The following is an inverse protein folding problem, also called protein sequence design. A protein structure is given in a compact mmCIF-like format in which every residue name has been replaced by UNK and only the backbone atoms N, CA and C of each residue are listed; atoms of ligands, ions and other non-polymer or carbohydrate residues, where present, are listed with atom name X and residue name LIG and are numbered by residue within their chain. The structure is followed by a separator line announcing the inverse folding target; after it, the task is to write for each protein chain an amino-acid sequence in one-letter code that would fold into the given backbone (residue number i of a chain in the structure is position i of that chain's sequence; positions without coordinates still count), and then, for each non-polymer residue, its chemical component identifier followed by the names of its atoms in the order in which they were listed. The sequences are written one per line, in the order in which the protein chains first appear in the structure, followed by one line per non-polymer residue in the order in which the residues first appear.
data_IF_394549077035
#
_entry.id   IF_394549077035
#
_cell.length_a   1.000
_cell.length_b   1.000
_cell.length_c   1.000
_cell.angle_alpha   90.00
_cell.angle_beta   90.00
_cell.angle_gamma   90.00
#
_symmetry.space_group_name_H-M   'P 1'
#
loop_
_entity.id
_entity.type
_entity.pdbx_description
1 polymer ?
#
# COMPACT_ATOMS: atom_id res chain seq x y z
N UNK A 1 12.36 19.79 -0.52
CA UNK A 1 13.18 18.09 0.02
C UNK A 1 14.00 18.03 -0.86
N UNK A 2 13.79 17.42 -2.28
CA UNK A 2 14.91 17.07 -3.21
C UNK A 2 14.66 15.42 -3.00
N UNK A 3 13.54 15.22 -2.43
CA UNK A 3 13.39 13.39 -1.95
C UNK A 3 12.79 12.72 -3.51
N UNK A 4 12.89 11.53 -3.85
CA UNK A 4 13.33 11.13 -5.07
C UNK A 4 11.43 10.25 -4.80
N UNK A 5 11.00 10.00 -4.03
CA UNK A 5 9.83 9.28 -3.28
C UNK A 5 8.97 9.82 -1.90
N UNK A 6 7.90 9.44 -1.36
CA UNK A 6 7.12 10.14 -0.16
C UNK A 6 6.37 8.59 -0.08
N UNK A 7 6.63 8.72 1.41
CA UNK A 7 5.77 7.66 2.26
C UNK A 7 4.89 7.94 2.90
N UNK A 8 3.51 7.41 2.68
CA UNK A 8 2.06 8.01 3.52
C UNK A 8 1.76 6.96 3.83
N UNK A 9 1.24 7.39 5.50
CA UNK A 9 0.44 6.58 6.54
C UNK A 9 -0.78 6.17 5.80
N UNK A 10 -1.58 5.37 6.56
CA UNK A 10 -2.76 4.80 6.73
C UNK A 10 -4.01 6.05 6.25
N UNK A 11 -3.53 6.97 6.94
CA UNK A 11 -4.88 8.58 7.19
C UNK A 11 -5.30 9.56 6.00
N UNK A 12 -3.92 9.25 5.32
CA UNK A 12 -3.72 10.09 3.97
C UNK A 12 -4.81 9.30 2.71
N UNK A 13 -5.67 10.17 2.01
CA UNK A 13 -6.68 9.60 1.39
C UNK A 13 -5.92 9.52 -0.07
N UNK A 14 -6.37 8.60 -0.53
CA UNK A 14 -5.25 7.99 -1.82
C UNK A 14 -5.53 9.03 -2.90
N UNK A 15 -6.94 9.74 -3.09
CA UNK A 15 -6.88 10.09 -4.09
C UNK A 15 -6.21 11.29 -4.35
N UNK A 16 -6.28 12.27 -3.06
CA UNK A 16 -5.03 13.18 -2.45
C UNK A 16 -3.68 12.71 -3.08
N UNK A 17 -3.24 11.60 -2.47
CA UNK A 17 -1.82 11.44 -2.64
C UNK A 17 -1.50 10.95 -4.37
N UNK A 18 -2.36 10.22 -4.93
CA UNK A 18 -2.67 10.03 -6.24
C UNK A 18 -2.71 11.78 -7.19
N UNK A 19 -3.24 12.21 -6.62
CA UNK A 19 -3.44 13.74 -7.90
C UNK A 19 -2.20 14.78 -7.73
N UNK A 20 -1.85 14.65 -6.26
CA UNK A 20 -1.13 15.74 -5.87
C UNK A 20 0.09 15.55 -5.45
N UNK A 21 0.64 14.48 -5.06
CA UNK A 21 2.21 13.84 -4.61
C UNK A 21 2.66 12.73 -5.99
N UNK A 22 1.97 11.90 -6.84
CA UNK A 22 2.44 11.04 -7.39
C UNK A 22 2.80 11.81 -8.65
N UNK A 23 2.43 13.12 -9.23
CA UNK A 23 2.66 13.15 -10.55
C UNK A 23 3.82 14.06 -10.03
N UNK A 24 4.79 14.16 -8.90
CA UNK A 24 6.14 14.62 -8.66
C UNK A 24 6.67 13.82 -7.95
N UNK A 25 6.87 12.82 -7.22
CA UNK A 25 7.52 11.54 -7.21
C UNK A 25 7.09 10.48 -6.81
N UNK A 26 7.54 8.85 -6.51
CA UNK A 26 7.46 7.92 -6.19
C UNK A 26 6.26 7.98 -4.96
N UNK A 27 5.34 7.39 -4.51
CA UNK A 27 4.34 7.06 -3.99
C UNK A 27 4.72 6.38 -2.61
N UNK A 28 5.04 5.92 -1.93
CA UNK A 28 4.80 4.14 -1.05
C UNK A 28 4.07 4.46 0.45
N UNK A 29 3.42 3.03 0.25
CA UNK A 29 2.27 3.13 1.38
C UNK A 29 1.21 1.82 0.90
N UNK A 30 0.17 2.23 1.07
CA UNK A 30 0.02 2.70 2.81
C UNK A 30 -1.07 1.77 3.36
N UNK A 31 -0.99 0.58 3.23
CA UNK A 31 -2.05 -0.33 3.92
C UNK A 31 -1.89 -0.39 5.33
N UNK A 32 -3.22 -0.11 6.14
CA UNK A 32 -3.53 -0.91 7.14
C UNK A 32 -2.93 -1.91 7.68
N UNK A 33 -1.73 -1.90 8.66
CA UNK A 33 -1.18 -3.25 9.54
C UNK A 33 -2.34 -3.97 9.96
N UNK A 34 -3.46 -3.21 10.56
CA UNK A 34 -4.66 -4.06 11.07
C UNK A 34 -4.87 -4.87 10.05
N UNK A 35 -5.37 -4.46 8.21
CA UNK A 35 -5.50 -4.95 7.89
C UNK A 35 -4.99 -6.03 7.53
N UNK A 36 -3.74 -5.90 7.81
CA UNK A 36 -2.58 -7.51 7.08
C UNK A 36 -3.07 -8.18 8.73
N UNK A 37 -3.20 -8.08 9.62
CA UNK A 37 -3.71 -8.72 11.15
C UNK A 37 -4.71 -9.44 10.61
N UNK A 38 -5.76 -8.59 10.16
CA UNK A 38 -7.10 -9.63 10.25
C UNK A 38 -7.40 -10.24 9.02
N UNK A 39 -5.91 -10.00 7.58
CA UNK A 39 -6.47 -10.81 6.52
C UNK A 39 -7.43 -10.85 5.58
N UNK A 40 -7.79 -12.06 5.25
CA UNK A 40 -9.01 -12.29 4.14
C UNK A 40 -9.60 -11.51 2.82
N UNK A 41 -10.76 -10.85 3.36
CA UNK A 41 -11.59 -10.37 2.05
C UNK A 41 -10.98 -8.75 2.51
N UNK A 42 -11.48 -8.55 3.47
CA UNK A 42 -10.67 -6.99 4.06
C UNK A 42 -9.81 -6.51 3.30
N UNK A 43 -8.30 -7.43 3.51
CA UNK A 43 -7.35 -7.28 3.20
C UNK A 43 -7.21 -6.92 1.32
N UNK A 44 -7.73 -7.95 1.11
CA UNK A 44 -7.70 -8.49 -0.27
C UNK A 44 -8.06 -7.38 -0.94
N UNK A 45 -8.85 -6.85 -0.70
CA UNK A 45 -9.90 -5.56 -1.34
C UNK A 45 -9.50 -4.41 -1.22
N UNK A 46 -8.38 -4.04 0.36
CA UNK A 46 -7.56 -2.43 0.20
C UNK A 46 -6.93 -2.68 -0.68
N UNK A 47 -5.95 -4.10 -0.51
CA UNK A 47 -4.26 -4.04 -1.54
C UNK A 47 -5.09 -3.88 -2.86
N UNK A 48 -6.33 -3.93 -3.62
CA UNK A 48 -6.78 -4.26 -4.84
C UNK A 48 -6.77 -2.80 -5.15
N UNK A 49 -7.86 -1.83 -4.23
CA UNK A 49 -7.76 -0.95 -4.29
C UNK A 49 -6.64 0.23 -4.08
N UNK A 50 -5.84 0.25 -3.37
CA UNK A 50 -4.39 0.61 -3.11
C UNK A 50 -3.71 0.59 -4.90
N UNK A 51 -3.53 -0.73 -5.19
CA UNK A 51 -2.54 -0.93 -6.51
C UNK A 51 -3.50 0.03 -7.31
N UNK A 52 -4.75 -0.71 -7.70
CA UNK A 52 -5.41 0.44 -8.40
C UNK A 52 -5.32 2.19 -8.65
N UNK A 53 -5.61 2.21 -7.63
CA UNK A 53 -5.57 4.19 -7.36
C UNK A 53 -4.32 4.54 -7.80
N UNK A 54 -3.08 3.72 -7.86
CA UNK A 54 -1.75 4.39 -8.29
C UNK A 54 -1.08 3.39 -8.73
N UNK A 55 -2.03 2.98 -10.46
CA UNK A 55 -1.39 2.40 -11.25
C UNK A 55 -0.78 3.05 -12.38
N UNK A 56 -1.83 4.45 -12.70
CA UNK A 56 -1.07 5.34 -13.11
C UNK A 56 0.26 6.09 -12.96
N UNK A 57 0.95 5.65 -12.03
CA UNK A 57 2.32 6.41 -11.81
C UNK A 57 3.13 5.49 -10.79
N UNK A 58 4.33 6.13 -10.45
CA UNK A 58 5.91 5.19 -9.84
C UNK A 58 4.95 4.95 -8.66
N UNK A 59 5.26 3.47 -7.96
CA UNK A 59 4.18 3.33 -6.96
C UNK A 59 5.22 2.11 -6.21
N UNK A 60 5.26 2.12 -5.11
CA UNK A 60 6.01 1.24 -4.36
C UNK A 60 5.45 0.51 -3.18
N UNK A 61 4.31 -0.54 -3.29
CA UNK A 61 3.64 -0.71 -2.19
C UNK A 61 4.49 -1.30 -0.81
N UNK A 62 3.10 -0.33 0.21
CA UNK A 62 4.04 -0.59 1.43
C UNK A 62 3.41 -0.63 2.41
N UNK A 63 2.84 -1.11 3.64
CA UNK A 63 2.18 -0.90 5.19
C UNK A 63 2.44 0.75 4.75
N UNK A 64 1.48 1.36 5.87
CA UNK A 64 1.10 2.44 6.23
C UNK A 64 2.09 2.85 7.69
N UNK A 65 2.53 1.62 8.16
CA UNK A 65 3.05 1.75 9.56
C UNK A 65 4.01 0.15 9.58
N UNK A 66 4.42 0.26 10.70
CA UNK A 66 5.56 -1.29 10.43
C UNK A 66 4.48 -2.02 10.66
N UNK A 67 5.19 -3.47 10.30
CA UNK A 67 4.17 -4.90 11.01
C UNK A 67 4.40 -5.04 12.39
N UNK A 68 3.28 -5.39 13.32
CA UNK A 68 2.78 -5.64 14.87
C UNK A 68 2.36 -6.78 14.62
N UNK A 69 3.64 -6.87 16.17
CA UNK A 69 3.45 -8.73 16.41
C UNK A 69 2.87 -9.51 16.24
N UNK A 70 1.08 -9.15 16.48
CA UNK A 70 -0.03 -9.85 15.95
C UNK A 70 -0.40 -10.70 14.98
N UNK A 71 0.53 -9.87 13.47
CA UNK A 71 0.69 -10.29 12.31
C UNK A 71 0.93 -11.74 11.83
N UNK A 72 -0.30 -12.59 11.62
CA UNK A 72 0.29 -13.83 10.83
C UNK A 72 1.33 -14.21 9.62
N UNK A 73 2.09 -14.78 9.67
CA UNK A 73 2.99 -14.80 8.55
C UNK A 73 2.38 -15.61 7.44
N UNK A 74 0.96 -15.89 7.33
CA UNK A 74 0.56 -16.64 5.94
C UNK A 74 -0.11 -15.04 5.43
N UNK A 75 -0.60 -14.02 6.42
CA UNK A 75 -1.23 -13.13 6.07
C UNK A 75 -0.40 -12.40 5.07
N UNK A 76 1.02 -12.28 5.56
CA UNK A 76 1.92 -11.62 4.84
C UNK A 76 2.49 -12.32 3.89
N UNK A 77 2.65 -13.82 3.37
CA UNK A 77 2.27 -14.44 2.25
C UNK A 77 1.42 -14.23 1.53
N UNK A 78 0.32 -14.11 1.86
CA UNK A 78 -1.05 -13.77 0.97
C UNK A 78 -0.57 -12.41 0.39
N UNK A 79 0.00 -11.32 1.21
CA UNK A 79 -0.10 -10.06 0.77
C UNK A 79 0.69 -9.74 -0.26
N UNK A 80 2.08 -11.15 0.30
CA UNK A 80 3.20 -10.55 -1.59
C UNK A 80 2.73 -11.15 -2.18
N UNK A 81 2.20 -12.26 -2.38
CA UNK A 81 2.02 -13.21 -3.70
C UNK A 81 0.48 -12.57 -4.57
N UNK A 82 -0.77 -11.61 -3.74
CA UNK A 82 -1.08 -10.55 -3.91
C UNK A 82 -0.44 -8.95 -4.95
N UNK A 83 0.46 -8.73 -3.91
CA UNK A 83 1.20 -7.29 -5.01
C UNK A 83 1.94 -7.79 -6.37
N UNK A 84 2.41 -9.27 -6.18
CA UNK A 84 3.75 -9.57 -7.15
C UNK A 84 2.69 -10.57 -8.26
N UNK A 85 1.78 -10.98 -7.39
CA UNK A 85 0.76 -11.43 -9.18
C UNK A 85 0.15 -10.02 -10.10
N UNK A 86 -0.69 -8.93 -9.48
CA UNK A 86 -0.73 -7.86 -9.89
C UNK A 86 0.40 -7.14 -11.28
N UNK A 87 0.27 -7.77 -12.46
CA UNK A 87 1.34 -6.75 -13.58
C UNK A 87 0.43 -5.97 -13.74
N UNK A 88 1.65 -5.16 -13.54
CA UNK A 88 1.15 -3.78 -14.29
C UNK A 88 1.41 -3.57 -15.88
#
# INVERSE_FOLDING_TARGET
TGVNGVSIDVTVPLDFAKNTIQPNCAVQGNLDPLLLVSGGAAMTQEVARILQTFDDGPFIFNLGHGIVPQTPIDHVAALVDQVKGVKG
#
